data_IF_678812074916
#
_entry.id   IF_678812074916
#
_cell.length_a   1.000
_cell.length_b   1.000
_cell.length_c   1.000
_cell.angle_alpha   90.00
_cell.angle_beta   90.00
_cell.angle_gamma   90.00
#
_symmetry.space_group_name_H-M   'P 1'
#
loop_
_entity.id
_entity.type
_entity.pdbx_description
1 polymer ?
#
# COMPACT_ATOMS: atom_id res chain seq x y z
N UNK A 1 -80.11 1.50 49.05
CA UNK A 1 -80.83 2.84 49.34
C UNK A 1 -79.81 3.41 48.14
N UNK A 2 -80.23 3.96 47.29
CA UNK A 2 -80.14 5.22 46.42
C UNK A 2 -78.36 4.87 45.70
N UNK A 3 -77.80 5.73 44.59
CA UNK A 3 -78.65 5.76 43.20
C UNK A 3 -77.56 5.87 42.13
N UNK A 4 -77.50 6.06 40.77
CA UNK A 4 -76.72 5.69 39.83
C UNK A 4 -76.27 7.47 39.51
N UNK A 5 -75.13 7.20 39.30
CA UNK A 5 -74.36 8.51 37.98
C UNK A 5 -73.32 7.98 37.02
N UNK A 6 -73.32 7.69 35.86
CA UNK A 6 -73.06 7.66 34.73
C UNK A 6 -71.89 8.93 34.84
N UNK A 7 -70.67 8.55 34.07
CA UNK A 7 -70.79 9.00 32.55
C UNK A 7 -69.09 8.54 32.31
N UNK A 8 -68.59 8.00 30.87
CA UNK A 8 -67.78 7.91 29.90
C UNK A 8 -66.42 7.73 30.50
N UNK A 9 -66.45 6.20 28.92
CA UNK A 9 -64.93 5.61 28.92
C UNK A 9 -63.49 6.51 28.77
N UNK A 10 -62.37 5.92 28.73
CA UNK A 10 -61.12 6.20 27.92
C UNK A 10 -60.67 5.08 27.84
N UNK A 11 -60.61 4.05 27.08
CA UNK A 11 -60.12 2.76 26.45
C UNK A 11 -58.58 3.21 26.34
N UNK A 12 -57.18 2.44 26.63
CA UNK A 12 -56.02 2.43 26.68
C UNK A 12 -55.88 1.38 26.57
N UNK A 13 -55.99 0.35 26.04
CA UNK A 13 -54.95 -0.87 26.23
C UNK A 13 -53.53 -0.94 25.82
N UNK A 14 -52.84 -1.15 26.48
CA UNK A 14 -51.27 -1.57 26.29
C UNK A 14 -50.60 -3.03 26.53
N UNK A 15 -50.84 -3.17 25.29
CA UNK A 15 -50.36 -4.85 24.98
C UNK A 15 -48.94 -4.45 24.90
N UNK A 16 -48.46 -5.16 25.99
CA UNK A 16 -46.75 -5.23 25.78
C UNK A 16 -46.58 -5.90 24.88
N UNK A 17 -45.58 -5.75 23.44
CA UNK A 17 -44.64 -6.44 22.76
C UNK A 17 -43.26 -6.09 23.29
N UNK A 18 -42.53 -7.24 23.47
CA UNK A 18 -41.19 -7.95 23.96
C UNK A 18 -40.78 -7.76 22.46
N UNK A 19 -40.14 -6.22 21.99
CA UNK A 19 -39.62 -6.48 20.66
C UNK A 19 -38.09 -6.29 21.25
N UNK A 20 -37.45 -7.92 20.39
CA UNK A 20 -36.10 -8.42 20.91
C UNK A 20 -35.17 -7.35 19.50
N UNK A 21 -35.26 -6.27 20.06
CA UNK A 21 -34.15 -5.76 18.91
C UNK A 21 -32.45 -6.31 18.75
N UNK A 22 -32.37 -6.89 17.46
CA UNK A 22 -31.31 -7.46 16.75
C UNK A 22 -30.51 -6.89 16.82
N UNK A 23 -29.51 -5.89 17.77
CA UNK A 23 -28.76 -4.56 17.27
C UNK A 23 -27.58 -5.56 16.20
N UNK A 24 -27.86 -5.17 14.92
CA UNK A 24 -26.87 -5.60 13.92
C UNK A 24 -25.70 -4.46 13.93
N UNK A 25 -24.47 -5.12 14.81
CA UNK A 25 -23.30 -4.05 14.95
C UNK A 25 -22.63 -4.10 13.73
N UNK A 26 -22.98 -3.17 12.99
CA UNK A 26 -22.44 -2.60 11.85
C UNK A 26 -21.18 -2.22 12.19
N UNK A 27 -20.21 -3.60 12.11
CA UNK A 27 -18.71 -3.10 12.18
C UNK A 27 -18.31 -2.14 11.44
N UNK A 28 -17.93 -1.23 11.46
CA UNK A 28 -17.05 -0.39 10.48
C UNK A 28 -16.05 -0.91 9.71
N UNK A 29 -16.15 -1.61 8.92
CA UNK A 29 -15.23 -2.46 7.54
C UNK A 29 -13.45 -1.12 7.66
N UNK A 30 -12.86 -1.29 8.80
CA UNK A 30 -11.57 -0.39 8.31
C UNK A 30 -11.06 -1.02 7.24
N UNK A 31 -10.22 -0.04 6.22
CA UNK A 31 -9.57 -1.28 5.64
C UNK A 31 -8.83 -2.28 5.88
N UNK A 32 -8.73 -3.23 4.79
CA UNK A 32 -8.43 -4.78 4.99
C UNK A 32 -6.65 -4.69 5.06
N UNK A 33 -5.99 -5.55 6.00
CA UNK A 33 -4.87 -5.41 6.08
C UNK A 33 -4.00 -5.81 4.82
N UNK A 34 -3.02 -5.40 4.97
CA UNK A 34 -1.32 -6.02 4.20
C UNK A 34 -0.23 -5.97 4.46
N UNK A 35 -0.22 -7.46 4.39
CA UNK A 35 1.46 -8.05 5.37
C UNK A 35 2.03 -8.46 3.89
N UNK A 36 2.23 -8.86 2.64
CA UNK A 36 2.87 -9.81 2.01
C UNK A 36 3.27 -9.17 0.93
N UNK A 37 4.48 -9.55 0.33
CA UNK A 37 4.91 -9.09 -1.75
C UNK A 37 5.31 -10.59 -1.54
N UNK A 38 5.88 -10.61 -3.12
CA UNK A 38 6.99 -11.45 -3.83
C UNK A 38 8.17 -10.71 -3.91
N UNK A 39 8.87 -11.46 -2.68
CA UNK A 39 10.05 -11.03 -2.55
C UNK A 39 11.77 -11.76 -3.04
N UNK A 40 11.18 -12.93 -4.32
CA UNK A 40 12.25 -13.42 -5.03
C UNK A 40 11.08 -13.90 -6.00
N UNK A 41 11.27 -13.90 -7.77
CA UNK A 41 11.82 -12.25 -8.18
C UNK A 41 11.39 -11.56 -7.56
N UNK A 42 12.10 -10.80 -6.45
CA UNK A 42 11.58 -9.88 -6.21
C UNK A 42 10.59 -8.57 -7.24
N UNK A 43 9.36 -8.09 -5.99
CA UNK A 43 8.56 -7.02 -7.19
C UNK A 43 8.94 -6.31 -7.25
N UNK A 44 8.60 -5.39 -7.96
CA UNK A 44 8.83 -3.82 -8.54
C UNK A 44 9.10 -2.75 -7.15
N UNK A 45 8.17 -2.72 -6.70
CA UNK A 45 8.30 -1.75 -5.25
C UNK A 45 8.95 -2.57 -4.22
N UNK A 46 9.08 -3.77 -3.90
CA UNK A 46 9.69 -5.17 -2.84
C UNK A 46 11.33 -4.16 -3.20
N UNK A 47 11.14 -4.81 -4.90
CA UNK A 47 12.86 -4.47 -4.97
C UNK A 47 13.14 -2.90 -4.80
N UNK A 48 12.31 -1.96 -5.12
CA UNK A 48 12.89 -0.59 -4.97
C UNK A 48 13.18 -0.50 -3.37
N UNK A 49 12.36 -0.59 -2.75
CA UNK A 49 12.20 -0.88 -1.38
C UNK A 49 13.71 -1.08 -0.66
N UNK A 50 13.76 -2.29 -0.99
CA UNK A 50 14.97 -3.45 -0.80
C UNK A 50 16.35 -2.82 -1.63
N UNK A 51 16.59 -2.14 -2.41
CA UNK A 51 17.73 -1.77 -2.87
C UNK A 51 18.14 -0.09 -2.57
N UNK A 52 16.95 0.65 -2.35
CA UNK A 52 17.03 1.83 -2.23
C UNK A 52 16.25 2.50 -1.22
N UNK A 53 15.66 1.40 -0.30
CA UNK A 53 15.05 2.56 0.78
C UNK A 53 16.13 2.91 2.29
N UNK A 54 16.81 2.48 2.29
CA UNK A 54 17.98 3.11 3.25
C UNK A 54 18.84 4.43 2.89
N UNK A 55 18.70 4.56 1.47
CA UNK A 55 19.41 5.78 0.53
C UNK A 55 18.33 6.42 -0.47
N UNK A 56 16.88 6.22 -0.43
CA UNK A 56 16.19 6.80 -1.00
C UNK A 56 16.20 8.16 -1.80
N UNK A 57 16.62 8.96 -1.29
CA UNK A 57 16.73 9.80 -1.72
C UNK A 57 18.23 10.20 -2.27
N UNK A 58 19.10 9.38 -2.30
CA UNK A 58 20.51 9.35 -3.27
C UNK A 58 20.14 9.44 -4.78
N UNK A 59 21.14 10.80 -4.98
CA UNK A 59 20.83 11.71 -6.32
C UNK A 59 20.95 9.82 -7.70
N UNK A 60 21.84 9.27 -6.77
CA UNK A 60 22.35 8.40 -7.93
C UNK A 60 21.41 7.27 -8.27
N UNK A 61 20.54 7.32 -7.79
CA UNK A 61 19.27 6.69 -8.32
C UNK A 61 19.12 6.69 -9.44
N UNK A 62 18.71 7.98 -9.81
CA UNK A 62 18.27 8.64 -11.22
C UNK A 62 18.63 8.65 -12.62
N UNK A 63 20.18 7.63 -12.38
CA UNK A 63 21.35 7.16 -13.45
C UNK A 63 21.13 5.41 -13.45
N UNK A 64 21.43 5.19 -11.89
CA UNK A 64 21.40 3.85 -12.00
C UNK A 64 20.34 3.08 -11.87
N UNK A 65 19.13 3.41 -11.55
CA UNK A 65 17.84 2.69 -11.30
C UNK A 65 16.70 3.72 -11.61
N UNK A 66 16.29 4.34 -12.72
CA UNK A 66 15.38 5.38 -13.23
C UNK A 66 14.62 5.30 -12.52
N UNK A 67 13.53 3.73 -12.57
CA UNK A 67 12.47 3.22 -12.75
C UNK A 67 12.14 3.17 -11.31
N UNK A 68 13.12 2.61 -9.70
CA UNK A 68 13.14 3.07 -8.83
C UNK A 68 12.29 4.52 -8.59
N UNK A 69 13.75 5.25 -9.07
CA UNK A 69 14.06 6.66 -8.88
C UNK A 69 12.11 7.21 -9.07
N UNK A 70 11.84 7.10 -10.60
CA UNK A 70 10.72 7.87 -10.77
C UNK A 70 9.35 7.11 -9.77
N UNK A 71 9.48 6.25 -9.43
CA UNK A 71 8.50 5.43 -8.03
C UNK A 71 9.02 5.95 -6.62
N UNK A 72 9.93 6.34 -6.39
CA UNK A 72 9.99 6.90 -5.01
C UNK A 72 10.29 8.41 -5.20
N UNK A 73 10.09 9.13 -6.16
CA UNK A 73 9.47 10.56 -6.36
C UNK A 73 8.26 10.88 -6.78
N UNK A 74 7.61 9.66 -7.06
CA UNK A 74 5.90 9.61 -7.35
C UNK A 74 5.39 9.78 -5.76
N UNK A 75 5.31 8.25 -5.18
CA UNK A 75 4.95 8.33 -3.97
C UNK A 75 6.53 7.48 -3.02
N UNK A 76 7.12 7.74 -1.88
CA UNK A 76 8.15 6.95 -1.16
C UNK A 76 6.69 5.86 -0.47
N UNK A 77 5.74 5.92 -0.33
CA UNK A 77 4.96 4.85 0.42
C UNK A 77 4.47 3.72 -0.48
N UNK A 78 4.47 3.78 -1.89
CA UNK A 78 4.35 2.37 -2.58
C UNK A 78 5.96 1.37 -1.99
N UNK A 79 6.46 1.78 -1.24
CA UNK A 79 8.17 1.51 -1.01
C UNK A 79 7.84 1.30 0.12
N UNK A 80 7.51 2.22 0.93
CA UNK A 80 7.64 1.91 2.64
C UNK A 80 6.29 0.75 2.67
N UNK A 81 5.30 0.82 2.47
CA UNK A 81 3.99 0.32 2.57
C UNK A 81 4.36 -0.84 1.03
N UNK A 82 5.36 -1.82 0.97
CA UNK A 82 5.67 -2.47 0.04
C UNK A 82 4.96 -4.03 0.09
N UNK A 83 4.38 -4.34 1.45
CA UNK A 83 3.62 -5.30 1.86
C UNK A 83 1.78 -4.77 1.60
N UNK A 84 2.05 -3.68 1.38
CA UNK A 84 0.39 -2.82 0.83
C UNK A 84 -0.67 -3.10 -0.38
N UNK A 85 -0.13 -4.04 -1.60
CA UNK A 85 -0.59 -4.09 -3.29
C UNK A 85 -1.76 -4.99 -3.09
N UNK A 86 -2.36 -4.62 -2.36
CA UNK A 86 -4.07 -5.36 -2.66
C UNK A 86 -4.96 -4.71 -2.94
N UNK A 87 -6.36 -5.24 -3.32
CA UNK A 87 -7.72 -4.88 -3.25
C UNK A 87 -8.22 -5.74 -2.21
N UNK A 88 -10.03 -5.23 -2.04
CA UNK A 88 -10.83 -5.95 -1.67
C UNK A 88 -12.21 -6.67 -2.52
N UNK A 89 -12.78 -7.12 -1.81
CA UNK A 89 -14.34 -7.46 -2.71
C UNK A 89 -14.10 -7.57 -3.80
N UNK A 90 -13.09 -7.83 -4.78
CA UNK A 90 -12.92 -8.65 -6.48
C UNK A 90 -13.48 -10.01 -6.73
N UNK A 91 -13.85 -10.90 -5.47
CA UNK A 91 -15.01 -11.76 -5.62
C UNK A 91 -14.33 -12.56 -6.89
N UNK A 92 -13.12 -12.84 -6.96
CA UNK A 92 -12.61 -14.18 -8.14
C UNK A 92 -12.11 -12.73 -9.59
N UNK A 93 -13.33 -11.80 -9.86
CA UNK A 93 -13.30 -11.38 -11.08
C UNK A 93 -12.17 -10.10 -11.23
N UNK A 94 -10.62 -10.97 -11.38
CA UNK A 94 -9.76 -9.92 -11.47
C UNK A 94 -9.27 -9.08 -12.14
N UNK A 95 -10.28 -9.37 -13.69
CA UNK A 95 -9.89 -8.42 -14.93
C UNK A 95 -10.79 -7.43 -15.05
N UNK A 96 -11.68 -7.74 -14.32
CA UNK A 96 -13.15 -6.77 -14.19
C UNK A 96 -12.27 -6.03 -13.18
N UNK A 97 -11.56 -5.83 -12.36
CA UNK A 97 -11.02 -4.84 -11.45
C UNK A 97 -10.03 -4.94 -11.66
N UNK A 98 -9.25 -4.71 -12.83
CA UNK A 98 -7.96 -4.08 -13.19
C UNK A 98 -7.87 -4.37 -14.37
N UNK A 99 -7.88 -2.60 -15.15
CA UNK A 99 -8.31 -2.36 -16.58
C UNK A 99 -6.41 -3.14 -17.10
N UNK A 100 -6.68 -3.17 -18.22
CA UNK A 100 -5.20 -3.12 -19.09
C UNK A 100 -4.15 -1.80 -18.62
N UNK A 101 -2.98 -2.23 -18.94
CA UNK A 101 -2.17 -0.99 -18.72
C UNK A 101 -1.83 -0.52 -16.83
N UNK A 102 -2.49 -1.70 -16.18
CA UNK A 102 -2.86 -0.86 -14.38
C UNK A 102 -2.39 -1.95 -13.50
N UNK A 103 -1.92 -3.63 -14.49
CA UNK A 103 -1.70 -4.72 -13.89
C UNK A 103 -0.98 -4.59 -12.96
N UNK A 104 0.49 -3.92 -12.57
CA UNK A 104 0.92 -3.45 -11.82
C UNK A 104 0.41 -2.63 -10.69
N UNK A 105 -0.26 -1.81 -10.90
CA UNK A 105 -0.50 -1.42 -9.47
C UNK A 105 -2.03 -1.38 -8.87
N UNK A 106 -2.63 -2.30 -9.60
CA UNK A 106 -3.70 -3.46 -9.16
C UNK A 106 -4.77 -2.28 -9.22
N UNK A 107 -4.86 -2.25 -10.61
CA UNK A 107 -5.90 -1.06 -11.03
C UNK A 107 -5.72 0.31 -10.06
N UNK A 108 -5.01 1.16 -9.60
CA UNK A 108 -4.56 1.98 -9.32
C UNK A 108 -5.51 2.15 -7.86
N UNK A 109 -5.18 0.81 -7.12
CA UNK A 109 -5.37 0.69 -5.72
C UNK A 109 -5.16 1.42 -4.65
N UNK A 110 -5.76 1.25 -3.54
CA UNK A 110 -4.70 2.06 -2.19
C UNK A 110 -4.72 3.76 -2.62
N UNK A 111 -5.71 4.35 -2.82
CA UNK A 111 -6.01 6.29 -3.81
C UNK A 111 -4.59 6.25 -4.58
N UNK A 112 -4.47 5.30 -5.74
CA UNK A 112 -2.97 5.40 -6.77
C UNK A 112 -2.01 4.73 -6.07
N UNK A 113 -1.56 4.76 -4.70
CA UNK A 113 0.02 4.93 -4.00
C UNK A 113 0.81 4.13 -4.63
N UNK A 114 0.23 3.41 -5.62
CA UNK A 114 1.45 1.77 -6.28
C UNK A 114 1.05 2.68 -8.00
N UNK A 115 0.45 3.61 -8.30
CA UNK A 115 0.50 4.08 -9.73
C UNK A 115 1.99 4.26 -10.41
N UNK A 116 2.91 4.51 -10.09
CA UNK A 116 3.90 4.73 -10.64
C UNK A 116 4.93 2.93 -10.97
N UNK A 117 4.25 1.80 -10.30
CA UNK A 117 4.63 0.61 -10.64
C UNK A 117 4.06 0.32 -12.16
N UNK A 118 3.25 1.23 -12.74
CA UNK A 118 2.63 0.64 -13.73
C UNK A 118 3.71 1.44 -14.98
N UNK A 119 4.05 2.32 -14.96
CA UNK A 119 5.12 3.04 -15.56
C UNK A 119 6.27 2.08 -16.50
N UNK A 120 6.30 2.31 -17.27
CA UNK A 120 6.80 1.38 -18.67
C UNK A 120 8.07 1.63 -18.93
N UNK A 121 9.08 0.56 -19.11
CA UNK A 121 10.56 1.34 -18.95
C UNK A 121 11.19 0.29 -18.70
N UNK A 122 12.97 0.31 -17.84
CA UNK A 122 13.78 -0.54 -18.07
C UNK A 122 14.25 -0.79 -16.67
N UNK A 123 12.91 -1.76 -15.59
CA UNK A 123 12.76 -1.98 -14.63
C UNK A 123 13.87 -3.10 -14.29
N UNK A 124 14.74 -2.75 -13.06
CA UNK A 124 15.47 -3.89 -12.64
C UNK A 124 15.34 -5.21 -12.92
N UNK A 125 15.91 -6.42 -13.74
CA UNK A 125 14.45 -7.66 -13.58
C UNK A 125 15.64 -8.36 -12.87
N UNK A 126 15.41 -9.53 -12.18
CA UNK A 126 16.25 -10.64 -11.74
C UNK A 126 16.88 -11.71 -12.67
N UNK A 127 17.92 -12.29 -12.69
CA UNK A 127 18.44 -13.19 -13.52
C UNK A 127 17.48 -14.76 -12.91
N UNK A 128 16.86 -15.51 -14.09
CA UNK A 128 16.03 -16.88 -13.52
C UNK A 128 16.58 -17.71 -15.03
N UNK A 129 16.58 -18.91 -14.37
CA UNK A 129 16.50 -20.05 -15.60
C UNK A 129 15.30 -20.57 -15.94
N UNK A 130 14.73 -21.36 -17.02
CA UNK A 130 13.40 -21.30 -17.64
C UNK A 130 12.56 -22.18 -16.10
N UNK A 131 13.40 -22.39 -15.21
CA UNK A 131 12.57 -23.41 -13.75
C UNK A 131 13.53 -22.27 -12.82
N UNK A 132 12.55 -21.63 -11.82
CA UNK A 132 12.35 -20.74 -10.62
C UNK A 132 11.28 -20.91 -9.99
N UNK A 133 11.39 -20.53 -8.38
CA UNK A 133 10.28 -20.20 -7.71
C UNK A 133 10.54 -18.82 -7.53
N UNK A 134 8.34 -18.56 -7.81
CA UNK A 134 7.76 -17.71 -7.01
C UNK A 134 7.86 -17.32 -5.43
N UNK A 135 8.62 -16.73 -4.48
CA UNK A 135 8.97 -16.73 -3.20
C UNK A 135 7.99 -15.83 -2.69
N UNK A 136 6.58 -16.15 -2.21
CA UNK A 136 6.19 -15.10 -1.69
C UNK A 136 6.10 -15.30 0.09
N UNK A 137 6.08 -13.60 0.16
CA UNK A 137 6.43 -13.76 2.27
C UNK A 137 4.71 -13.10 2.48
N UNK A 138 4.63 -13.36 3.74
CA UNK A 138 3.63 -12.89 4.37
C UNK A 138 3.81 -13.04 6.05
N UNK A 139 3.83 -11.31 6.47
CA UNK A 139 3.89 -10.99 7.84
C UNK A 139 2.75 -11.45 8.68
N UNK A 140 1.67 -12.28 8.50
CA UNK A 140 0.30 -12.05 9.34
C UNK A 140 -0.04 -13.57 8.99
N UNK A 141 0.73 -14.64 8.34
CA UNK A 141 0.35 -15.66 8.27
C UNK A 141 -1.10 -15.63 7.61
N UNK A 142 -1.79 -15.03 6.71
CA UNK A 142 -3.27 -15.52 6.40
C UNK A 142 -3.27 -16.41 5.16
N UNK A 143 -2.48 -17.28 4.93
CA UNK A 143 -2.68 -18.36 4.12
C UNK A 143 -2.88 -17.86 2.68
N UNK A 144 -3.16 -18.64 1.85
CA UNK A 144 -3.56 -18.43 0.62
C UNK A 144 -5.34 -19.21 0.11
N UNK A 145 -5.99 -19.00 -0.71
CA UNK A 145 -7.15 -19.75 -1.03
C UNK A 145 -6.81 -20.37 -2.78
N UNK A 146 -5.83 -19.46 -2.77
CA UNK A 146 -5.13 -19.89 -4.59
C UNK A 146 -3.21 -18.78 -4.62
N UNK A 147 -2.21 -19.12 -5.21
CA UNK A 147 -1.62 -18.07 -5.55
C UNK A 147 -1.76 -18.67 -6.95
N UNK A 148 -1.61 -18.07 -8.27
CA UNK A 148 -1.69 -17.78 -9.39
C UNK A 148 -0.34 -16.99 -9.73
N UNK A 149 0.51 -17.83 -10.33
CA UNK A 149 1.34 -16.92 -11.35
C UNK A 149 1.43 -17.10 -13.12
N UNK A 150 1.58 -15.68 -13.68
CA UNK A 150 1.45 -15.76 -14.61
C UNK A 150 2.74 -15.03 -15.31
N UNK A 151 3.01 -15.60 -16.58
CA UNK A 151 4.28 -15.02 -17.58
C UNK A 151 3.92 -14.21 -18.41
N UNK A 152 4.70 -13.15 -18.99
CA UNK A 152 4.14 -12.43 -20.33
C UNK A 152 4.33 -13.69 -21.39
N UNK A 153 3.93 -13.24 -22.29
CA UNK A 153 4.17 -14.43 -23.80
C UNK A 153 5.49 -13.74 -23.93
N UNK A 154 6.21 -14.66 -24.82
CA UNK A 154 7.78 -14.55 -25.29
C UNK A 154 7.72 -13.47 -25.99
N UNK A 155 6.72 -13.44 -27.01
CA UNK A 155 6.62 -11.89 -27.71
C UNK A 155 7.05 -10.65 -27.20
N UNK A 156 6.47 -10.73 -25.88
CA UNK A 156 6.25 -9.43 -25.11
C UNK A 156 7.60 -8.51 -24.62
N UNK A 157 7.37 -7.46 -24.93
CA UNK A 157 8.64 -6.96 -24.22
C UNK A 157 8.80 -5.41 -23.58
N UNK A 158 8.65 -6.05 -21.85
CA UNK A 158 8.02 -5.33 -20.77
C UNK A 158 8.56 -3.71 -20.72
N UNK A 159 9.62 -3.87 -21.50
CA UNK A 159 10.72 -2.20 -21.43
C UNK A 159 9.94 -1.43 -21.77
N UNK A 160 9.15 -1.67 -23.39
CA UNK A 160 8.68 -0.96 -24.29
C UNK A 160 7.38 -0.76 -24.14
N UNK A 161 6.50 -1.58 -23.82
CA UNK A 161 4.96 -2.38 -23.68
C UNK A 161 4.21 -2.49 -22.44
N UNK A 162 3.41 -1.61 -21.60
CA UNK A 162 2.75 -1.84 -20.93
C UNK A 162 1.81 -3.12 -20.96
N UNK A 163 2.15 -3.79 -20.08
CA UNK A 163 1.08 -5.78 -20.27
C UNK A 163 -0.44 -5.33 -19.87
N UNK A 164 -0.85 -5.95 -20.62
CA UNK A 164 -2.33 -6.51 -20.71
C UNK A 164 -2.58 -7.97 -20.39
N UNK A 165 -3.87 -8.44 -20.09
CA UNK A 165 -4.03 -9.34 -19.54
C UNK A 165 -4.02 -10.76 -20.80
N UNK A 166 -4.32 -10.00 -22.05
CA UNK A 166 -4.11 -10.95 -23.23
C UNK A 166 -2.94 -11.25 -23.34
N UNK A 167 -1.70 -10.74 -23.02
CA UNK A 167 0.09 -10.90 -23.18
C UNK A 167 0.26 -11.89 -21.99
N UNK A 168 -0.14 -12.09 -20.96
CA UNK A 168 0.06 -12.82 -19.88
C UNK A 168 -0.72 -14.54 -19.65
N UNK A 169 0.26 -15.63 -19.70
CA UNK A 169 0.06 -17.15 -19.83
C UNK A 169 -0.13 -17.28 -18.17
N UNK A 170 -0.76 -18.03 -17.63
CA UNK A 170 -0.92 -18.79 -16.49
C UNK A 170 0.09 -20.08 -16.54
N UNK A 171 1.02 -19.76 -15.77
CA UNK A 171 2.01 -20.57 -15.74
C UNK A 171 2.39 -21.80 -14.47
N UNK A 172 1.55 -21.20 -13.12
CA UNK A 172 1.90 -21.96 -11.80
C UNK A 172 0.50 -21.92 -11.12
N UNK A 173 -0.27 -22.54 -10.45
CA UNK A 173 -1.05 -22.30 -9.29
C UNK A 173 -0.89 -23.67 -8.53
N UNK A 174 -1.47 -22.84 -7.63
CA UNK A 174 -1.36 -23.55 -5.83
C UNK A 174 -2.56 -23.34 -5.41
N UNK A 175 -3.24 -24.49 -5.32
CA UNK A 175 -4.98 -24.47 -4.44
C UNK A 175 -5.13 -23.53 -3.00
N UNK A 176 -5.91 -23.73 -2.35
CA UNK A 176 -6.12 -23.39 -1.05
C UNK A 176 -4.70 -24.22 0.11
N UNK A 177 -4.40 -23.04 0.65
CA UNK A 177 -2.89 -23.85 1.14
C UNK A 177 -2.82 -22.75 2.71
N UNK A 178 -3.14 -23.19 4.07
CA UNK A 178 -3.33 -22.52 5.28
C UNK A 178 -1.71 -22.09 6.11
N UNK A 179 -1.80 -21.05 6.22
CA UNK A 179 -0.36 -20.24 6.79
C UNK A 179 0.23 -21.64 7.61
N UNK A 180 -0.59 -22.53 8.12
CA UNK A 180 0.54 -23.13 8.83
C UNK A 180 1.36 -24.28 7.99
N UNK A 181 0.96 -24.54 6.94
CA UNK A 181 1.46 -24.94 5.85
C UNK A 181 2.68 -24.24 5.33
N UNK A 182 3.21 -23.22 5.46
CA UNK A 182 3.96 -22.28 4.90
C UNK A 182 5.53 -22.38 5.45
N UNK A 183 6.30 -22.29 5.46
CA UNK A 183 7.86 -22.31 6.10
C UNK A 183 8.07 -20.75 6.78
N UNK A 184 8.53 -20.97 8.15
CA UNK A 184 8.48 -19.91 8.97
C UNK A 184 10.02 -19.44 8.56
N UNK A 185 9.88 -18.12 8.53
CA UNK A 185 10.73 -17.08 7.90
C UNK A 185 10.58 -16.06 9.29
N UNK A 186 11.63 -15.23 9.75
CA UNK A 186 12.04 -13.61 10.39
C UNK A 186 10.90 -12.95 10.23
N UNK A 187 9.90 -12.94 11.17
CA UNK A 187 8.86 -11.62 10.94
C UNK A 187 7.44 -12.48 10.09
N UNK A 188 7.20 -13.40 9.99
CA UNK A 188 6.38 -13.76 9.05
C UNK A 188 6.53 -15.08 9.02
N UNK A 189 5.53 -15.69 7.76
CA UNK A 189 5.98 -17.08 6.87
C UNK A 189 6.10 -16.73 5.42
N UNK A 190 6.66 -17.94 4.70
CA UNK A 190 6.84 -17.84 3.49
C UNK A 190 6.52 -19.11 2.44
N UNK A 191 6.59 -19.21 1.10
CA UNK A 191 6.09 -19.71 0.36
C UNK A 191 6.80 -19.86 -0.80
N UNK A 192 7.58 -20.90 -1.68
CA UNK A 192 7.48 -20.88 -3.00
C UNK A 192 6.49 -21.83 -4.00
N UNK A 193 6.25 -20.89 -4.27
CA UNK A 193 5.23 -21.43 -6.13
C UNK A 193 6.32 -21.87 -6.93
N UNK A 194 6.67 -23.18 -7.54
CA UNK A 194 7.11 -23.66 -8.61
C UNK A 194 6.96 -23.26 -10.05
N UNK A 195 7.65 -22.53 -10.33
CA UNK A 195 7.28 -22.37 -12.80
C UNK A 195 8.45 -23.44 -13.36
N UNK A 196 7.90 -24.07 -13.96
CA UNK A 196 8.83 -24.51 -15.00
C UNK A 196 8.12 -24.18 -16.19
N UNK A 197 9.47 -23.62 -17.64
CA UNK A 197 8.73 -22.89 -18.86
C UNK A 197 10.15 -23.66 -19.45
N UNK A 198 9.72 -23.93 -20.96
CA UNK A 198 11.03 -24.15 -21.98
C UNK A 198 10.75 -22.95 -22.66
N UNK A 199 12.22 -23.29 -23.33
CA UNK A 199 12.43 -22.28 -24.55
C UNK A 199 12.32 -20.74 -24.05
N UNK A 200 12.01 -20.05 -23.26
CA UNK A 200 12.02 -18.70 -22.71
C UNK A 200 13.69 -17.77 -22.60
N UNK A 201 13.51 -16.69 -23.28
CA UNK A 201 14.96 -16.27 -22.83
C UNK A 201 14.33 -14.77 -23.22
N UNK A 202 15.51 -13.96 -22.60
CA UNK A 202 15.41 -12.32 -22.49
C UNK A 202 14.47 -11.81 -21.67
N UNK A 203 13.82 -10.55 -21.67
CA UNK A 203 13.07 -10.01 -20.76
C UNK A 203 11.75 -10.60 -20.86
N UNK A 204 11.16 -10.64 -19.32
CA UNK A 204 9.60 -11.12 -19.26
C UNK A 204 8.97 -10.32 -17.66
N UNK A 205 8.13 -10.42 -17.67
CA UNK A 205 7.49 -9.80 -16.36
C UNK A 205 6.37 -11.57 -15.87
N UNK A 206 6.45 -11.36 -14.65
CA UNK A 206 5.35 -12.19 -13.69
C UNK A 206 4.89 -11.28 -13.35
N UNK A 207 3.72 -12.19 -13.11
CA UNK A 207 2.63 -11.26 -12.38
C UNK A 207 1.91 -12.13 -11.69
N UNK A 208 2.04 -11.99 -10.20
CA UNK A 208 1.56 -12.97 -9.23
C UNK A 208 0.55 -12.67 -8.66
N UNK A 209 -0.83 -12.94 -8.49
CA UNK A 209 -2.11 -12.62 -7.81
C UNK A 209 -2.28 -13.80 -6.73
N UNK A 210 -2.00 -13.14 -5.71
CA UNK A 210 -2.21 -13.71 -4.19
C UNK A 210 -3.39 -13.53 -3.70
N UNK A 211 -4.49 -14.89 -3.40
CA UNK A 211 -6.10 -14.67 -2.88
C UNK A 211 -5.65 -14.94 -1.25
N UNK A 212 -5.63 -14.02 -0.51
CA UNK A 212 -5.56 -14.16 0.57
C UNK A 212 -6.72 -14.97 1.34
N UNK A 213 -6.70 -15.68 2.34
CA UNK A 213 -8.18 -16.57 3.05
C UNK A 213 -8.87 -16.24 4.07
N UNK A 214 -8.27 -15.19 4.58
CA UNK A 214 -9.07 -14.61 5.78
C UNK A 214 -9.77 -13.27 6.02
N UNK A 215 -9.99 -13.08 4.04
CA UNK A 215 -11.25 -12.13 3.52
C UNK A 215 -10.84 -12.30 2.23
N UNK A 216 -11.84 -11.49 1.61
CA UNK A 216 -11.96 -11.13 -0.38
C UNK A 216 -11.09 -10.41 -0.19
N UNK A 217 -9.30 -10.52 0.48
CA UNK A 217 -8.32 -9.78 -0.17
C UNK A 217 -7.25 -10.38 -1.19
N UNK A 218 -7.31 -9.67 -2.17
CA UNK A 218 -5.95 -10.29 -2.89
C UNK A 218 -5.31 -9.17 -4.06
N UNK A 219 -3.65 -9.75 -3.71
CA UNK A 219 -2.84 -9.19 -4.18
C UNK A 219 -1.98 -9.41 -4.92
N UNK A 220 -1.42 -7.86 -5.48
CA UNK A 220 -1.35 -8.63 -7.48
C UNK A 220 0.26 -7.54 -7.73
N UNK A 221 1.52 -8.47 -8.00
CA UNK A 221 2.61 -8.55 -7.82
C UNK A 221 3.70 -8.82 -9.43
N UNK A 222 3.94 -7.44 -9.87
CA UNK A 222 4.67 -7.41 -10.95
C UNK A 222 6.49 -7.33 -10.91
N UNK A 223 6.71 -8.72 -11.09
CA UNK A 223 8.33 -8.73 -10.55
C UNK A 223 9.07 -9.09 -12.27
N UNK A 224 10.05 -7.98 -12.79
CA UNK A 224 10.27 -8.03 -14.06
C UNK A 224 11.45 -9.32 -13.36
N UNK A 225 12.09 -9.87 -14.65
CA UNK A 225 13.05 -10.96 -14.81
C UNK A 225 13.54 -11.07 -15.90
N UNK A 226 14.88 -11.38 -16.08
CA UNK A 226 15.55 -12.04 -17.46
C UNK A 226 15.76 -13.72 -17.64
N UNK A 227 15.53 -14.31 -18.49
CA UNK A 227 15.36 -15.47 -18.94
C UNK A 227 16.94 -15.91 -19.48
N UNK A 228 18.12 -16.79 -18.97
CA UNK A 228 19.27 -16.75 -19.34
C UNK A 228 20.34 -16.26 -19.04
N UNK A 229 20.38 -15.25 -18.21
CA UNK A 229 21.42 -14.74 -17.40
C UNK A 229 22.43 -15.36 -16.29
N UNK A 230 23.37 -15.80 -16.94
CA UNK A 230 24.62 -15.86 -16.28
C UNK A 230 25.09 -14.68 -15.22
N UNK A 231 25.24 -13.84 -14.43
CA UNK A 231 24.93 -12.59 -14.35
C UNK A 231 26.17 -12.04 -15.21
N UNK A 232 25.63 -11.11 -16.09
CA UNK A 232 26.65 -10.25 -16.67
C UNK A 232 25.10 -8.48 -17.22
N UNK A 233 26.05 -7.39 -16.57
CA UNK A 233 25.50 -6.25 -16.39
C UNK A 233 25.41 -5.69 -17.69
N UNK A 234 24.60 -5.37 -18.64
CA UNK A 234 24.04 -4.86 -20.32
C UNK A 234 25.44 -3.61 -20.02
N UNK A 235 25.82 -3.15 -21.10
CA UNK A 235 26.86 -2.18 -21.21
C UNK A 235 26.23 -0.80 -21.35
N UNK A 236 26.72 0.25 -20.20
CA UNK A 236 26.35 1.65 -20.55
C UNK A 236 26.12 2.35 -21.81
N UNK A 237 25.27 3.25 -22.33
CA UNK A 237 25.47 3.88 -23.23
C UNK A 237 25.28 4.67 -22.97
N UNK A 238 25.54 5.96 -22.64
CA UNK A 238 25.89 7.40 -22.45
C UNK A 238 25.05 8.45 -23.02
N UNK A 239 24.36 8.97 -22.57
CA UNK A 239 23.38 10.04 -23.21
C UNK A 239 23.93 11.54 -22.70
N UNK A 240 23.67 12.19 -23.57
CA UNK A 240 24.82 13.82 -23.41
C UNK A 240 24.20 14.51 -22.03
N UNK A 241 25.05 15.54 -21.61
CA UNK A 241 24.87 16.48 -20.33
C UNK A 241 24.20 17.37 -21.23
N UNK A 242 23.13 17.98 -20.37
CA UNK A 242 22.45 19.52 -20.71
C UNK A 242 22.22 20.24 -19.36
N UNK A 243 22.81 21.10 -18.93
CA UNK A 243 22.52 22.06 -17.34
C UNK A 243 21.28 22.34 -17.39
N UNK A 244 20.71 22.25 -16.14
CA UNK A 244 19.38 23.05 -15.95
C UNK A 244 19.60 24.41 -15.70
N UNK A 245 18.56 25.14 -16.10
CA UNK A 245 18.38 26.31 -15.84
C UNK A 245 17.93 26.97 -14.31
N UNK A 246 18.31 28.16 -14.05
CA UNK A 246 18.23 28.68 -12.48
C UNK A 246 16.42 29.06 -12.34
N UNK A 247 16.39 29.18 -11.02
CA UNK A 247 15.35 30.07 -10.44
C UNK A 247 13.85 30.48 -10.60
N UNK A 248 12.99 30.15 -9.94
CA UNK A 248 11.55 30.56 -9.97
C UNK A 248 11.01 31.60 -9.21
N UNK A 249 10.23 32.53 -9.47
CA UNK A 249 9.80 33.83 -8.50
C UNK A 249 8.92 33.88 -7.35
N UNK A 250 9.21 34.18 -6.57
CA UNK A 250 8.63 34.61 -5.40
C UNK A 250 6.88 35.59 -5.58
N UNK A 251 6.01 35.06 -4.89
CA UNK A 251 4.67 35.76 -4.77
C UNK A 251 3.97 35.75 -3.49
N UNK A 252 3.69 36.68 -2.84
CA UNK A 252 2.62 36.15 -1.26
C UNK A 252 1.78 36.85 -1.31
N UNK A 253 0.86 36.00 -1.27
CA UNK A 253 -0.97 36.63 -0.55
C UNK A 253 -1.27 36.25 0.95
N UNK A 254 -1.82 36.87 1.46
CA UNK A 254 -2.36 36.58 3.12
C UNK A 254 -3.21 35.81 3.92
N UNK A 255 -3.06 36.30 4.90
CA UNK A 255 -3.31 34.54 5.65
C UNK A 255 -4.99 34.59 6.44
N UNK A 256 -5.14 33.41 6.78
CA UNK A 256 -6.23 33.11 7.56
C UNK A 256 -6.73 31.92 7.86
N UNK A 257 -6.51 30.46 7.46
CA UNK A 257 -6.64 29.37 8.58
C UNK A 257 -5.69 28.26 8.46
N UNK A 258 -6.03 27.14 9.43
CA UNK A 258 -5.03 26.50 9.84
C UNK A 258 -3.77 26.49 8.76
N UNK A 259 -2.23 26.34 9.26
CA UNK A 259 -1.77 26.38 8.25
C UNK A 259 -1.37 24.72 7.54
N UNK A 260 -2.23 23.84 7.97
CA UNK A 260 -2.24 22.43 7.61
C UNK A 260 -3.47 21.72 8.31
N UNK A 261 -3.98 21.30 7.51
CA UNK A 261 -4.98 20.03 8.03
C UNK A 261 -4.08 18.11 8.17
N UNK A 262 -4.54 17.15 8.98
CA UNK A 262 -3.86 16.03 8.18
C UNK A 262 -5.24 15.22 9.06
N UNK A 263 -5.51 14.12 8.21
CA UNK A 263 -6.30 13.11 8.07
C UNK A 263 -5.58 11.50 8.63
N UNK A 264 -5.96 11.13 9.55
CA UNK A 264 -5.85 10.01 9.86
C UNK A 264 -6.19 8.71 9.77
N UNK A 265 -5.46 7.97 9.02
CA UNK A 265 -6.42 6.49 8.88
C UNK A 265 -5.57 5.08 8.67
N UNK A 266 -5.98 4.53 9.79
CA UNK A 266 -5.16 2.49 9.88
C UNK A 266 -5.36 2.23 8.89
N UNK A 267 -4.06 1.69 8.34
CA UNK A 267 -3.64 1.09 7.05
C UNK A 267 -3.52 -0.79 7.20
N UNK A 268 -3.53 -1.26 8.19
CA UNK A 268 -3.22 -2.54 8.66
C UNK A 268 -3.48 -2.30 10.15
N UNK A 269 -4.05 -3.55 11.05
CA UNK A 269 -4.42 -3.86 12.20
C UNK A 269 -3.97 -5.76 12.81
N UNK A 270 -3.04 -5.88 13.35
CA UNK A 270 -2.39 -7.39 13.97
C UNK A 270 -2.52 -7.74 14.83
N UNK A 271 -2.63 -8.94 15.39
CA UNK A 271 -2.44 -9.68 16.67
C UNK A 271 -1.25 -8.32 17.52
N UNK A 272 -1.71 -7.88 18.18
CA UNK A 272 -1.03 -6.73 18.91
C UNK A 272 0.26 -5.78 18.20
N UNK A 273 -0.55 -5.41 17.52
CA UNK A 273 -0.08 -4.29 16.41
C UNK A 273 -0.70 -3.48 15.59
N UNK A 274 -0.55 -2.41 14.60
CA UNK A 274 -1.00 -1.74 14.04
C UNK A 274 -0.37 -0.73 13.18
N UNK A 275 -0.31 -0.20 11.71
CA UNK A 275 -0.38 0.41 10.81
C UNK A 275 -1.23 1.30 10.48
N UNK A 276 -0.48 2.88 10.81
CA UNK A 276 -1.86 3.51 10.09
C UNK A 276 -0.86 5.13 9.16
N UNK A 277 -1.30 5.38 8.15
CA UNK A 277 -1.09 6.51 7.26
C UNK A 277 -1.59 7.85 8.03
N UNK A 278 -1.08 9.34 7.92
CA UNK A 278 -1.29 10.23 8.05
C UNK A 278 -1.18 11.07 6.77
N UNK A 279 -2.27 11.90 6.48
CA UNK A 279 -1.96 12.60 5.25
C UNK A 279 -2.30 14.23 5.65
N UNK A 280 -0.92 14.69 5.59
CA UNK A 280 -0.82 16.35 5.85
C UNK A 280 -1.43 16.91 4.33
N UNK A 281 -2.08 17.93 4.57
CA UNK A 281 -2.53 18.80 3.52
C UNK A 281 -2.15 20.15 3.98
N UNK A 282 -0.98 21.17 3.35
CA UNK A 282 -0.89 22.33 3.35
C UNK A 282 -2.67 23.34 3.29
N UNK A 283 -2.87 24.36 3.45
CA UNK A 283 -3.82 25.42 3.44
C UNK A 283 -3.57 26.04 2.26
N UNK A 284 -4.60 26.94 1.92
CA UNK A 284 -3.96 27.90 0.59
C UNK A 284 -2.55 28.27 0.64
N UNK A 285 -1.74 28.61 1.16
CA UNK A 285 -0.28 29.16 1.06
C UNK A 285 0.81 27.52 1.38
N UNK A 286 1.72 27.96 1.07
CA UNK A 286 2.66 27.33 0.83
C UNK A 286 3.23 27.16 2.81
N UNK A 287 3.60 26.03 2.94
CA UNK A 287 4.38 25.74 4.14
C UNK A 287 5.52 25.39 4.01
N UNK A 288 6.95 25.89 4.92
CA UNK A 288 8.16 24.86 4.78
C UNK A 288 8.35 23.53 6.18
N UNK A 289 7.51 23.33 6.88
CA UNK A 289 7.44 21.97 7.85
C UNK A 289 6.00 21.35 8.27
N UNK A 290 6.19 20.79 9.07
CA UNK A 290 4.59 20.07 9.56
C UNK A 290 4.72 19.10 11.03
N UNK A 291 3.74 20.20 11.60
CA UNK A 291 3.97 18.99 12.70
C UNK A 291 2.10 18.54 12.94
N UNK A 292 2.26 17.19 13.30
CA UNK A 292 0.68 16.28 13.38
C UNK A 292 0.90 16.09 14.84
N UNK A 293 -0.30 15.80 15.72
CA UNK A 293 -0.36 15.82 16.88
C UNK A 293 -2.04 14.74 17.01
N UNK A 294 -1.05 13.60 17.20
CA UNK A 294 -2.86 12.80 17.16
C UNK A 294 -2.79 12.39 19.23
N UNK A 295 -3.99 12.70 19.26
CA UNK A 295 -4.38 12.29 21.05
C UNK A 295 -5.00 11.20 21.07
N UNK A 296 -4.79 10.22 21.68
CA UNK A 296 -4.97 9.04 21.81
C UNK A 296 -5.96 8.81 23.42
N UNK A 297 -7.01 7.86 23.29
CA UNK A 297 -7.93 7.54 25.10
C UNK A 297 -6.82 6.62 25.64
N UNK A 298 -5.43 5.97 25.10
CA UNK A 298 -4.66 4.98 25.85
C UNK A 298 -2.93 5.19 25.29
N UNK A 299 -2.43 4.78 25.98
CA UNK A 299 -0.86 5.24 25.78
C UNK A 299 -0.35 4.45 24.80
N UNK A 300 0.42 5.14 23.51
CA UNK A 300 0.47 4.52 22.33
C UNK A 300 2.17 4.14 22.61
N UNK A 301 2.69 3.14 21.83
CA UNK A 301 3.87 2.37 21.87
C UNK A 301 4.39 2.38 20.15
N UNK A 302 5.07 3.60 19.37
CA UNK A 302 5.04 3.59 18.22
C UNK A 302 6.84 3.01 18.18
N UNK A 303 6.48 1.63 17.25
CA UNK A 303 7.83 0.73 17.00
C UNK A 303 8.09 1.17 15.64
N UNK A 304 8.06 2.03 14.91
CA UNK A 304 8.59 1.96 13.52
C UNK A 304 7.52 3.20 12.47
N UNK A 305 8.18 4.37 12.38
CA UNK A 305 7.71 5.54 11.42
C UNK A 305 8.55 5.51 9.99
N UNK A 306 8.11 6.11 9.15
CA UNK A 306 8.75 6.56 7.67
C UNK A 306 7.47 8.12 7.41
N UNK A 307 8.95 8.56 6.63
CA UNK A 307 8.28 10.10 6.14
C UNK A 307 7.95 11.20 7.68
N UNK A 308 8.32 10.75 8.37
CA UNK A 308 8.16 11.57 9.24
C UNK A 308 9.17 11.02 10.95
N UNK A 309 9.62 11.45 11.95
CA UNK A 309 9.94 11.21 13.15
C UNK A 309 8.85 11.45 13.94
N UNK A 310 8.08 10.52 14.62
CA UNK A 310 7.21 10.12 15.42
C UNK A 310 8.01 9.65 16.97
N UNK A 311 7.48 10.86 18.09
CA UNK A 311 7.81 10.78 19.46
C UNK A 311 6.11 10.13 20.13
N UNK A 312 6.26 9.40 20.93
CA UNK A 312 5.43 8.77 22.04
C UNK A 312 5.33 9.46 22.91
N UNK A 313 4.40 10.20 24.21
CA UNK A 313 4.46 10.34 25.66
C UNK A 313 3.12 10.04 25.73
N UNK A 314 2.61 9.05 26.39
CA UNK A 314 1.39 8.59 27.14
C UNK A 314 0.73 7.91 25.97
N UNK A 315 -0.23 9.40 25.85
CA UNK A 315 -1.33 8.92 25.10
C UNK A 315 -1.39 9.83 24.05
N UNK A 316 -0.17 10.49 23.91
CA UNK A 316 -0.27 11.54 22.56
C UNK A 316 1.08 11.32 21.82
N UNK A 317 0.90 11.35 20.53
CA UNK A 317 1.84 11.16 19.45
C UNK A 317 2.42 12.59 18.46
N UNK A 318 3.25 12.61 18.55
CA UNK A 318 3.81 13.88 17.78
C UNK A 318 4.74 13.41 16.36
N UNK A 319 4.22 13.71 15.48
CA UNK A 319 4.68 13.30 14.03
C UNK A 319 5.50 14.91 13.94
N UNK A 320 6.61 15.00 13.62
CA UNK A 320 7.38 16.09 12.98
C UNK A 320 7.87 15.57 11.24
N UNK A 321 7.56 16.66 10.55
CA UNK A 321 7.90 16.52 8.69
C UNK A 321 10.02 15.76 8.46
N UNK A 322 10.17 14.77 7.98
CA UNK A 322 11.57 14.48 7.76
C UNK A 322 12.01 15.56 6.99
N UNK A 323 13.22 15.26 6.78
CA UNK A 323 14.00 17.01 6.48
C UNK A 323 13.63 17.41 4.63
N UNK A 324 12.78 16.29 4.18
CA UNK A 324 12.82 16.24 2.51
C UNK A 324 11.12 16.21 2.08
N UNK A 325 10.16 16.28 3.37
CA UNK A 325 8.71 16.25 3.00
C UNK A 325 7.94 17.96 3.94
N UNK A 326 8.83 18.38 4.44
CA UNK A 326 8.02 19.62 5.38
C UNK A 326 7.62 20.28 4.50
N UNK A 327 8.53 20.83 3.12
CA UNK A 327 7.91 21.71 2.41
C UNK A 327 6.70 21.70 1.76
N UNK A 328 5.74 21.80 1.51
CA UNK A 328 4.69 21.38 0.92
C UNK A 328 3.95 22.76 -0.08
N UNK A 329 3.72 22.74 -1.61
CA UNK A 329 3.05 24.18 -1.94
C UNK A 329 1.42 24.38 -1.19
N UNK A 330 0.93 25.25 -2.11
CA UNK A 330 -0.38 25.28 -1.46
C UNK A 330 -1.88 24.40 -2.07
N UNK A 331 -2.22 23.93 -0.97
CA UNK A 331 -3.01 22.62 -0.83
C UNK A 331 -2.38 21.44 -1.50
N UNK A 332 -0.90 21.23 -1.28
CA UNK A 332 -0.01 20.15 -1.45
C UNK A 332 0.01 19.47 -0.35
N UNK A 333 0.29 18.28 -0.74
CA UNK A 333 -0.08 16.61 0.21
C UNK A 333 0.92 16.16 0.48
N UNK A 334 1.35 15.56 1.40
CA UNK A 334 2.08 14.29 1.79
C UNK A 334 1.60 13.26 2.87
N UNK A 335 2.31 12.37 2.79
CA UNK A 335 1.69 11.34 4.06
C UNK A 335 2.67 10.42 4.45
N UNK A 336 3.04 10.35 5.86
CA UNK A 336 3.72 9.68 6.37
C UNK A 336 2.65 8.69 7.16
N UNK A 337 3.58 7.45 7.72
CA UNK A 337 3.13 6.08 8.18
C UNK A 337 3.68 5.85 9.39
N UNK A 338 3.23 5.15 10.05
CA UNK A 338 3.99 4.34 11.21
C UNK A 338 3.64 3.18 11.95
N UNK A 339 4.29 2.43 12.72
CA UNK A 339 3.68 1.00 13.19
C UNK A 339 3.86 1.22 14.52
N UNK A 340 2.49 0.89 15.24
CA UNK A 340 2.46 0.73 16.84
C UNK A 340 2.07 -0.02 17.42
N UNK A 341 2.31 -0.80 18.68
CA UNK A 341 1.84 -1.96 19.15
C UNK A 341 0.22 -1.84 19.73
N UNK A 342 -0.43 -3.07 19.67
CA UNK A 342 -1.61 -3.03 20.81
C UNK A 342 -2.80 -2.71 19.70
N UNK A 343 -4.05 -2.43 19.76
CA UNK A 343 -5.22 -2.65 18.87
C UNK A 343 -5.20 -0.95 18.67
N UNK A 344 -5.33 -0.34 17.23
CA UNK A 344 -5.29 1.08 16.74
C UNK A 344 -6.81 1.81 17.23
N UNK A 345 -6.56 2.63 17.82
CA UNK A 345 -7.58 3.67 18.38
C UNK A 345 -7.98 4.87 17.77
N UNK A 346 -8.83 5.57 17.17
CA UNK A 346 -9.37 6.67 16.60
C UNK A 346 -8.54 7.92 17.42
N UNK A 347 -7.34 8.74 17.14
CA UNK A 347 -7.00 9.92 18.01
C UNK A 347 -7.68 11.04 17.61
N UNK A 348 -7.79 12.17 18.21
CA UNK A 348 -7.50 13.46 17.52
C UNK A 348 -6.90 13.53 17.22
N UNK A 349 -6.93 14.52 15.90
CA UNK A 349 -5.81 14.82 15.16
C UNK A 349 -5.55 16.12 15.02
N UNK A 350 -4.42 16.98 14.92
CA UNK A 350 -4.16 17.83 14.94
C UNK A 350 -3.19 18.76 14.21
N UNK A 351 -3.08 19.46 12.86
CA UNK A 351 -1.77 19.73 12.35
C UNK A 351 -1.33 21.08 12.59
N UNK A 352 -0.30 21.74 12.63
CA UNK A 352 0.44 23.12 13.00
C UNK A 352 1.45 22.98 12.11
N UNK A 353 2.20 24.28 10.72
CA UNK A 353 2.83 24.36 10.52
C UNK A 353 3.46 25.33 10.34
N UNK A 354 4.79 25.75 9.72
CA UNK A 354 5.88 26.93 9.65
C UNK A 354 5.76 27.43 7.89
N UNK A 355 5.08 28.74 8.37
CA UNK A 355 5.27 29.14 6.95
C UNK A 355 6.44 29.92 5.82
#
# INVERSE_FOLDING_TARGET
MSRKLRVRLVVSAVVGIAGAALLAVISPTGPAEAHGNVIGPASRNYGCYQRWGSKFQDPAMATEDPMCWQAWQADPNAMWNWNGLFREGVAGNHQAAIPDGTLCSAGHTQSGRYNAMDTVGDWKATSVGNSFSVRLFDQASHGADYIRVYVTKPSFNPVTTAPKWSDLELVSQIGNTPAAQWQQATGGVQIDVPVALSGRTGRALVYTIWQASHLDQSYYFCSDIAFGGTGTTPPTTTPPTTTPPTTPPTTTPPAGTAACSATYAVTSQWQGGYQADVTVTAGSAAIKSWQVTLGYGSTQSVTQSWNSTVTASGSTLTAKNASYNGALAGSGRTTFGFIANGTAGTPTVTCSATT
#
